data_IF_301190750844
#
_entry.id   IF_301190750844
#
_cell.length_a   1.000
_cell.length_b   1.000
_cell.length_c   1.000
_cell.angle_alpha   90.00
_cell.angle_beta   90.00
_cell.angle_gamma   90.00
#
_symmetry.space_group_name_H-M   'P 1'
#
loop_
_entity.id
_entity.type
_entity.pdbx_description
1 polymer ?
#
# COMPACT_ATOMS: atom_id res chain seq x y z
N UNK A 1 -17.14 13.71 3.84
CA UNK A 1 -17.32 13.24 2.48
C UNK A 1 -15.77 13.35 1.58
N UNK A 2 -16.09 11.91 1.12
CA UNK A 2 -14.69 11.68 0.12
C UNK A 2 -14.92 12.68 -0.91
N UNK A 3 -13.89 13.46 -1.14
CA UNK A 3 -13.66 14.29 -2.08
C UNK A 3 -13.50 13.29 -3.54
N UNK A 4 -13.63 14.24 -4.79
CA UNK A 4 -13.39 13.43 -5.78
C UNK A 4 -11.54 12.36 -6.25
N UNK A 5 -10.55 13.65 -5.35
CA UNK A 5 -8.88 13.13 -4.96
C UNK A 5 -9.23 12.00 -4.50
N UNK A 6 -10.03 12.36 -3.39
CA UNK A 6 -10.05 10.98 -2.89
C UNK A 6 -10.12 9.58 -3.02
N UNK A 7 -11.21 9.76 -4.17
CA UNK A 7 -11.56 8.77 -4.60
C UNK A 7 -10.73 8.12 -5.63
N UNK A 8 -9.83 9.31 -6.18
CA UNK A 8 -9.06 8.81 -7.56
C UNK A 8 -7.76 8.23 -6.86
N UNK A 9 -6.95 9.06 -5.55
CA UNK A 9 -6.30 8.39 -4.88
C UNK A 9 -6.30 6.82 -4.16
N UNK A 10 -7.53 6.65 -3.37
CA UNK A 10 -7.84 5.29 -2.69
C UNK A 10 -8.03 4.66 -4.16
N UNK A 11 -8.58 4.60 -5.24
CA UNK A 11 -8.38 4.02 -6.99
C UNK A 11 -6.65 3.51 -7.24
N UNK A 12 -5.64 4.46 -6.73
CA UNK A 12 -4.44 4.39 -7.36
C UNK A 12 -3.68 3.81 -6.18
N UNK A 13 -4.28 3.91 -5.11
CA UNK A 13 -3.59 3.06 -4.08
C UNK A 13 -3.96 1.83 -4.05
N UNK A 14 -4.51 1.70 -4.54
CA UNK A 14 -5.62 -0.07 -4.76
C UNK A 14 -4.62 -0.74 -6.01
N UNK A 15 -4.57 -0.27 -6.68
CA UNK A 15 -3.85 -0.79 -7.79
C UNK A 15 -2.19 -0.92 -7.85
N UNK A 16 -1.53 0.09 -6.85
CA UNK A 16 -0.20 -0.48 -6.84
C UNK A 16 -0.06 -0.85 -5.57
N UNK A 17 -0.52 -1.13 -4.75
CA UNK A 17 -0.48 -2.06 -3.47
C UNK A 17 -0.98 -3.97 -4.17
N UNK A 18 -1.77 -3.79 -5.17
CA UNK A 18 -1.97 -5.23 -6.18
C UNK A 18 -0.59 -5.34 -6.80
N UNK A 19 0.18 -4.61 -6.86
CA UNK A 19 1.10 -4.63 -7.58
C UNK A 19 2.63 -4.95 -7.02
N UNK A 20 2.37 -4.35 -5.59
CA UNK A 20 3.93 -4.79 -4.62
C UNK A 20 3.26 -6.50 -4.36
N UNK A 21 1.67 -6.58 -3.99
CA UNK A 21 1.91 -7.79 -3.74
C UNK A 21 1.84 -9.18 -4.86
N UNK A 22 1.75 -8.70 -6.59
CA UNK A 22 1.99 -9.60 -7.10
C UNK A 22 4.02 -9.96 -7.36
N UNK A 23 4.24 -8.72 -7.14
CA UNK A 23 5.99 -8.51 -7.17
C UNK A 23 6.56 -9.33 -5.90
N UNK A 24 5.68 -9.52 -5.12
CA UNK A 24 6.47 -10.24 -3.57
C UNK A 24 6.01 -11.79 -4.08
N UNK A 25 4.54 -11.91 -4.71
CA UNK A 25 4.53 -13.54 -5.30
C UNK A 25 5.59 -14.15 -6.20
N UNK A 26 5.73 -13.04 -6.82
CA UNK A 26 6.60 -13.66 -8.06
C UNK A 26 7.89 -13.97 -6.94
N UNK A 27 8.88 -12.96 -6.47
CA UNK A 27 9.62 -13.06 -5.88
C UNK A 27 9.87 -13.96 -4.78
N UNK A 28 8.97 -14.06 -4.14
CA UNK A 28 8.86 -15.44 -2.97
C UNK A 28 7.94 -16.45 -2.40
N UNK A 29 7.28 -16.57 -4.00
CA UNK A 29 6.07 -17.10 -4.31
C UNK A 29 4.75 -17.39 -2.93
N UNK A 30 4.82 -16.54 -2.08
CA UNK A 30 3.76 -16.07 -1.30
C UNK A 30 3.27 -14.90 -0.77
N UNK A 31 2.11 -14.66 -0.89
CA UNK A 31 1.36 -12.95 -0.28
C UNK A 31 1.18 -12.65 1.00
N UNK A 32 0.80 -14.16 1.88
CA UNK A 32 0.67 -14.47 2.97
C UNK A 32 1.28 -13.31 4.42
N UNK A 33 2.41 -13.34 3.91
CA UNK A 33 3.43 -12.13 4.50
C UNK A 33 3.41 -10.82 4.93
N UNK A 34 2.57 -10.28 3.60
CA UNK A 34 2.05 -8.73 3.38
C UNK A 34 0.64 -8.24 4.33
N UNK A 35 0.71 -9.01 5.43
CA UNK A 35 -0.67 -8.91 5.81
C UNK A 35 -1.32 -7.36 6.44
N UNK A 36 -0.27 -6.44 6.21
CA UNK A 36 -0.99 -4.71 6.66
C UNK A 36 -1.23 -4.52 5.04
N UNK A 37 -0.61 -5.27 4.43
CA UNK A 37 -0.74 -4.57 2.71
C UNK A 37 -2.29 -5.18 2.49
N UNK A 38 -2.67 -6.40 2.51
CA UNK A 38 -3.86 -7.26 2.21
C UNK A 38 -4.73 -6.85 3.65
N UNK A 39 -4.57 -6.01 4.28
CA UNK A 39 -5.33 -5.33 5.46
C UNK A 39 -6.16 -3.90 4.70
N UNK A 40 -5.10 -3.13 4.29
CA UNK A 40 -4.67 -1.98 3.57
C UNK A 40 -6.19 -2.43 2.39
N UNK A 41 -6.06 -2.97 1.85
CA UNK A 41 -6.84 -3.66 0.67
C UNK A 41 -8.23 -3.25 0.88
N UNK A 42 -8.22 -4.30 2.08
CA UNK A 42 -9.91 -4.57 2.29
C UNK A 42 -10.46 -3.65 3.08
N UNK A 43 -9.75 -2.49 3.73
CA UNK A 43 -10.32 -1.51 4.25
C UNK A 43 -10.65 -0.49 2.66
N UNK A 44 -9.71 -0.07 1.70
CA UNK A 44 -9.76 1.24 0.79
C UNK A 44 -11.23 0.28 0.05
N UNK A 45 -11.20 -0.86 -0.69
CA UNK A 45 -12.36 -1.52 -1.50
C UNK A 45 -13.52 -1.76 -0.39
N UNK A 46 -13.31 -1.96 0.19
CA UNK A 46 -14.57 -1.94 1.28
C UNK A 46 -14.76 -0.44 2.11
N UNK A 47 -14.11 0.36 1.79
CA UNK A 47 -14.79 1.96 2.19
C UNK A 47 -14.80 2.10 3.36
N UNK A 48 -13.84 1.25 3.97
CA UNK A 48 -13.63 1.39 5.80
C UNK A 48 -12.99 2.82 6.22
N UNK A 49 -14.06 3.75 6.48
CA UNK A 49 -13.56 5.06 6.44
C UNK A 49 -12.52 4.90 7.69
N UNK A 50 -13.45 4.02 9.21
CA UNK A 50 -12.28 4.18 10.21
C UNK A 50 -10.95 3.52 10.34
N UNK A 51 -11.42 2.78 9.16
CA UNK A 51 -9.83 2.18 8.92
C UNK A 51 -8.66 2.82 8.06
N UNK A 52 -9.06 4.47 7.56
CA UNK A 52 -8.09 4.86 6.61
C UNK A 52 -6.87 5.70 7.11
N UNK A 53 -7.14 6.10 8.44
CA UNK A 53 -5.74 6.76 9.15
C UNK A 53 -5.00 5.56 9.57
N UNK A 54 -5.00 4.08 9.21
CA UNK A 54 -4.57 3.29 10.12
C UNK A 54 -3.26 2.99 8.85
N UNK A 55 -3.52 3.61 7.47
CA UNK A 55 -3.04 2.68 6.08
C UNK A 55 -1.71 2.81 6.18
N UNK A 56 -1.00 4.31 6.75
CA UNK A 56 0.64 4.53 6.54
C UNK A 56 0.89 3.59 7.49
N UNK A 57 0.68 3.05 9.09
CA UNK A 57 1.12 2.58 9.29
C UNK A 57 1.58 0.44 8.98
N UNK A 58 0.23 0.21 8.65
CA UNK A 58 -0.14 -1.22 8.15
C UNK A 58 0.96 -1.09 6.75
N UNK A 59 0.97 -0.61 5.93
CA UNK A 59 1.49 -0.37 4.51
C UNK A 59 3.17 -0.07 4.84
N UNK A 60 3.38 0.70 5.65
CA UNK A 60 5.05 0.86 5.98
C UNK A 60 5.52 -0.07 6.84
N UNK A 61 4.77 -0.70 7.71
CA UNK A 61 5.00 -2.38 8.10
C UNK A 61 6.01 -3.01 7.46
N UNK A 62 4.91 -3.35 6.10
CA UNK A 62 5.19 -4.17 5.65
C UNK A 62 6.33 -3.97 4.20
N UNK A 63 6.58 -2.43 4.09
CA UNK A 63 7.47 -1.88 3.16
C UNK A 63 8.84 -2.19 3.74
N UNK A 64 9.24 -1.75 5.44
CA UNK A 64 10.18 -2.13 5.43
C UNK A 64 10.88 -3.99 5.93
N UNK A 65 9.76 -5.03 6.16
CA UNK A 65 9.60 -6.22 5.90
C UNK A 65 10.29 -6.22 4.66
N UNK A 66 10.00 -5.46 3.54
CA UNK A 66 10.32 -5.63 2.30
C UNK A 66 11.87 -5.72 2.09
N UNK A 67 12.46 -4.28 2.48
CA UNK A 67 14.00 -3.94 2.82
C UNK A 67 14.45 -4.55 3.44
N UNK A 68 14.13 -5.32 4.88
CA UNK A 68 14.90 -6.32 5.46
C UNK A 68 15.40 -8.05 4.74
N UNK A 69 14.43 -7.65 3.96
CA UNK A 69 14.34 -8.90 3.05
C UNK A 69 15.15 -9.06 1.30
N UNK A 70 15.46 -7.76 1.52
CA UNK A 70 16.45 -7.69 0.20
C UNK A 70 15.44 -7.34 -0.94
N UNK A 71 13.62 -7.03 -0.47
CA UNK A 71 13.43 -6.93 -2.38
C UNK A 71 12.85 -5.65 -2.87
N UNK A 72 14.08 -4.63 -2.27
CA UNK A 72 14.31 -3.43 -3.15
C UNK A 72 15.75 -3.37 -4.39
N UNK A 73 15.51 -2.75 -4.94
CA UNK A 73 16.86 -2.09 -5.78
C UNK A 73 16.37 -2.24 -7.13
N UNK A 74 15.12 -2.87 -7.55
CA UNK A 74 14.90 -3.29 -8.39
C UNK A 74 14.38 -1.63 -8.78
N UNK A 75 14.34 -1.19 -10.03
CA UNK A 75 13.50 0.31 -10.61
C UNK A 75 12.27 0.23 -10.50
N UNK A 76 11.44 -1.14 -10.93
CA UNK A 76 9.85 -1.70 -10.78
C UNK A 76 9.54 -0.97 -9.48
N UNK A 77 9.86 -2.28 -8.60
CA UNK A 77 9.42 -1.63 -7.05
C UNK A 77 9.67 -0.92 -6.43
N UNK A 78 10.75 -0.35 -6.57
CA UNK A 78 11.16 1.26 -6.07
C UNK A 78 10.22 2.38 -6.44
N UNK A 79 9.79 2.45 -8.28
CA UNK A 79 9.05 3.53 -8.30
C UNK A 79 7.82 3.06 -7.78
N UNK A 80 7.34 1.77 -7.75
CA UNK A 80 5.51 1.76 -7.15
C UNK A 80 5.20 2.64 -5.91
N UNK A 81 6.77 1.38 -5.20
CA UNK A 81 6.79 1.77 -3.33
C UNK A 81 6.78 3.60 -2.96
N UNK A 82 7.58 3.96 -3.65
CA UNK A 82 7.95 5.56 -3.52
C UNK A 82 6.03 6.24 -4.33
N UNK A 83 5.37 6.12 -5.44
CA UNK A 83 4.52 6.17 -5.35
C UNK A 83 3.17 5.92 -4.89
N UNK A 84 3.13 5.22 -3.83
CA UNK A 84 2.40 4.28 -2.92
C UNK A 84 3.05 5.24 -1.54
N UNK A 85 3.92 5.92 -0.99
CA UNK A 85 4.57 6.61 -0.31
C UNK A 85 4.06 8.15 -0.14
N UNK A 86 4.40 8.27 -1.42
CA UNK A 86 3.70 9.80 -2.24
C UNK A 86 2.11 9.89 -1.52
N UNK A 87 1.28 9.16 -2.43
CA UNK A 87 -0.36 9.06 -2.17
C UNK A 87 -0.54 9.48 -0.63
N UNK A 88 0.11 8.94 0.07
CA UNK A 88 -0.59 8.39 1.50
C UNK A 88 0.37 9.41 1.91
N UNK A 89 0.95 10.08 1.99
CA UNK A 89 1.62 11.51 2.68
C UNK A 89 0.99 12.69 2.45
N UNK A 90 0.27 12.11 1.11
CA UNK A 90 -0.84 13.47 0.42
C UNK A 90 -1.68 13.76 0.77
N UNK A 91 -2.69 12.46 0.77
CA UNK A 91 -4.44 12.43 1.48
C UNK A 91 -3.43 11.97 3.23
N UNK A 92 -4.53 13.03 3.57
CA UNK A 92 -4.64 13.30 5.56
C UNK A 92 -5.87 12.12 5.31
N UNK A 93 -6.54 11.48 4.48
CA UNK A 93 -7.08 10.36 5.40
C UNK A 93 -6.44 8.90 5.76
N UNK A 94 -4.88 8.92 5.29
CA UNK A 94 -4.61 7.45 5.17
C UNK A 94 -3.32 8.06 6.49
N UNK A 95 -2.52 8.67 6.88
CA UNK A 95 -2.31 8.82 8.43
C UNK A 95 -2.81 9.86 9.15
N UNK A 96 -2.30 9.36 10.63
CA UNK A 96 -2.76 10.10 11.56
C UNK A 96 -1.68 10.86 12.65
#
# INVERSE_FOLDING_TARGET
MLTENDMQDISRLIDLLNKVIAYAVENEGNDLRYKGILKSLRILEGNQRNGLPNLYNHIMGDFRMMVDRGLYGDQYIDEITNEVYKIIKSNSLFYK
#
